data_IF_492607984555
#
_entry.id   IF_492607984555
#
_cell.length_a   1.000
_cell.length_b   1.000
_cell.length_c   1.000
_cell.angle_alpha   90.00
_cell.angle_beta   90.00
_cell.angle_gamma   90.00
#
_symmetry.space_group_name_H-M   'P 1'
#
loop_
_entity.id
_entity.type
_entity.pdbx_description
1 polymer ?
#
# COMPACT_ATOMS: atom_id res chain seq x y z
N UNK A 1 -1.86 -10.07 13.09
CA UNK A 1 -0.90 -11.14 12.05
C UNK A 1 -0.81 -12.39 12.62
N UNK A 2 -1.04 -13.10 11.82
CA UNK A 2 -1.15 -14.72 12.22
C UNK A 2 0.48 -15.55 12.42
N UNK A 3 0.38 -15.74 13.19
CA UNK A 3 1.69 -16.85 13.64
C UNK A 3 3.00 -16.73 12.42
N UNK A 4 2.21 -17.78 11.75
CA UNK A 4 2.80 -18.01 10.61
C UNK A 4 3.29 -17.54 9.47
N UNK A 5 2.75 -15.95 9.31
CA UNK A 5 3.61 -14.54 8.28
C UNK A 5 4.31 -13.81 8.99
N UNK A 6 4.48 -13.84 10.80
CA UNK A 6 4.96 -12.92 11.58
C UNK A 6 6.20 -12.41 11.03
N UNK A 7 6.92 -13.04 10.04
CA UNK A 7 8.79 -13.37 9.82
C UNK A 7 8.50 -12.06 8.81
N UNK A 8 7.29 -11.88 8.24
CA UNK A 8 7.20 -10.47 7.40
C UNK A 8 6.77 -9.25 7.91
N UNK A 9 6.31 -9.21 9.16
CA UNK A 9 5.58 -8.01 9.95
C UNK A 9 6.87 -6.44 9.77
N UNK A 10 8.26 -6.96 10.04
CA UNK A 10 8.92 -5.98 10.14
C UNK A 10 10.02 -5.99 9.08
N UNK A 11 9.99 -6.89 7.92
CA UNK A 11 10.79 -7.07 6.82
C UNK A 11 10.84 -5.66 5.69
N UNK A 12 9.36 -4.86 5.64
CA UNK A 12 9.39 -3.82 4.93
C UNK A 12 10.38 -2.88 5.42
N UNK A 13 10.54 -2.96 7.09
CA UNK A 13 11.47 -1.58 7.38
C UNK A 13 12.91 -2.01 7.70
N UNK A 14 13.14 -3.51 7.95
CA UNK A 14 14.59 -3.74 7.88
C UNK A 14 15.17 -4.20 6.61
N UNK A 15 15.32 -3.39 6.14
CA UNK A 15 15.68 -3.64 4.72
C UNK A 15 17.26 -3.15 4.38
N UNK A 16 18.41 -4.10 3.99
CA UNK A 16 19.98 -2.93 3.68
C UNK A 16 20.53 -2.79 2.22
N UNK A 17 20.69 -1.98 2.59
CA UNK A 17 21.05 -1.51 1.21
C UNK A 17 22.24 -2.38 0.87
N UNK A 18 22.36 -3.29 -0.49
CA UNK A 18 23.49 -4.08 -1.17
C UNK A 18 24.55 -2.95 -1.99
N UNK A 19 23.13 -2.50 -2.63
CA UNK A 19 24.05 -1.63 -3.94
C UNK A 19 22.90 0.17 -4.28
N UNK A 20 23.80 1.06 -4.71
CA UNK A 20 23.03 1.99 -5.36
C UNK A 20 23.44 2.08 -6.62
N UNK A 21 22.82 2.17 -7.93
CA UNK A 21 23.37 2.51 -9.29
C UNK A 21 22.34 3.56 -9.54
N UNK A 22 23.26 4.89 -10.21
CA UNK A 22 22.48 5.92 -11.31
C UNK A 22 23.13 5.75 -11.92
N UNK A 23 21.89 6.08 -13.10
CA UNK A 23 22.02 5.90 -14.66
C UNK A 23 21.37 7.31 -15.42
N UNK A 24 22.54 8.29 -16.06
CA UNK A 24 21.77 9.37 -16.83
C UNK A 24 21.50 8.53 -17.70
N UNK A 25 20.46 8.08 -18.45
CA UNK A 25 20.32 7.41 -19.62
C UNK A 25 19.90 8.24 -21.30
N UNK A 26 19.55 9.13 -20.83
CA UNK A 26 20.13 10.69 -21.46
C UNK A 26 19.82 11.88 -21.12
N UNK A 27 19.30 12.64 -21.82
CA UNK A 27 19.14 14.51 -21.15
C UNK A 27 17.47 14.54 -20.44
N UNK A 28 16.79 13.39 -21.07
CA UNK A 28 15.18 13.75 -20.38
C UNK A 28 14.81 11.97 -19.73
N UNK A 29 16.11 11.30 -19.56
CA UNK A 29 15.62 10.01 -18.83
C UNK A 29 17.02 9.59 -17.78
N UNK A 30 16.87 9.78 -16.48
CA UNK A 30 17.44 8.90 -15.51
C UNK A 30 16.58 7.60 -14.63
N UNK A 31 17.84 6.77 -14.12
CA UNK A 31 17.40 5.72 -13.51
C UNK A 31 17.90 5.55 -12.98
N UNK A 32 17.25 5.43 -11.62
CA UNK A 32 17.93 4.96 -9.77
C UNK A 32 17.77 4.07 -9.32
N UNK A 33 18.62 2.80 -9.30
CA UNK A 33 18.20 1.43 -8.64
C UNK A 33 18.93 0.91 -7.70
N UNK A 34 18.24 0.56 -7.01
CA UNK A 34 18.88 0.12 -5.33
C UNK A 34 18.18 -1.15 -5.18
N UNK A 35 19.11 -1.70 -4.92
CA UNK A 35 19.46 -3.06 -4.46
C UNK A 35 19.69 -3.73 -3.05
N UNK A 36 18.32 -4.31 -2.21
CA UNK A 36 18.37 -3.95 -1.17
C UNK A 36 18.50 -6.28 -0.50
N UNK A 37 18.63 -6.11 0.37
CA UNK A 37 18.66 -7.74 1.30
C UNK A 37 17.72 -7.38 2.29
N UNK A 38 16.78 -8.21 2.84
CA UNK A 38 15.79 -8.44 3.57
C UNK A 38 16.17 -9.18 4.77
N UNK A 39 16.54 -8.09 5.86
CA UNK A 39 17.60 -9.22 6.71
C UNK A 39 16.97 -10.61 7.65
N UNK A 40 16.23 -10.89 7.79
CA UNK A 40 15.56 -11.96 8.42
C UNK A 40 15.08 -13.32 7.93
N UNK A 41 14.17 -12.93 6.70
CA UNK A 41 14.19 -13.73 5.43
C UNK A 41 14.85 -14.13 4.21
N UNK A 42 16.16 -13.40 3.98
CA UNK A 42 17.26 -13.29 3.49
C UNK A 42 16.62 -13.07 1.47
N UNK A 43 15.34 -12.10 1.68
CA UNK A 43 14.98 -12.05 0.20
C UNK A 43 15.66 -10.79 -0.20
N UNK A 44 15.58 -10.85 -1.76
CA UNK A 44 16.14 -9.93 -2.37
C UNK A 44 14.75 -9.05 -2.65
N UNK A 45 15.14 -7.26 -2.74
CA UNK A 45 13.97 -6.52 -3.29
C UNK A 45 15.32 -5.66 -4.29
N UNK A 46 14.47 -5.47 -5.52
CA UNK A 46 15.46 -4.41 -6.44
C UNK A 46 14.31 -3.26 -6.71
N UNK A 47 14.35 -1.83 -6.00
CA UNK A 47 13.62 -1.19 -6.41
C UNK A 47 14.10 -0.24 -7.76
N UNK A 48 13.49 -0.26 -8.76
CA UNK A 48 14.24 1.06 -9.63
C UNK A 48 13.06 2.29 -9.89
N UNK A 49 13.51 3.37 -10.21
CA UNK A 49 12.90 4.73 -10.19
C UNK A 49 13.39 4.95 -11.57
N UNK A 50 12.59 5.39 -12.19
CA UNK A 50 12.75 6.05 -13.86
C UNK A 50 12.16 6.94 -14.21
N UNK A 51 13.16 8.29 -14.13
CA UNK A 51 12.60 9.19 -13.92
C UNK A 51 12.63 10.10 -15.31
N UNK A 52 11.65 10.82 -15.84
CA UNK A 52 11.31 11.08 -17.74
C UNK A 52 11.42 12.51 -17.18
N UNK A 53 11.84 13.43 -18.08
CA UNK A 53 11.89 14.85 -18.52
C UNK A 53 10.81 15.55 -18.76
N UNK A 54 9.30 14.60 -18.37
CA UNK A 54 7.78 15.64 -18.70
C UNK A 54 7.38 14.94 -16.70
N UNK A 55 8.31 14.72 -16.17
CA UNK A 55 7.96 14.96 -14.59
C UNK A 55 6.93 13.42 -14.38
N UNK A 56 6.67 12.54 -14.79
CA UNK A 56 6.26 11.01 -14.66
C UNK A 56 7.57 10.53 -13.90
N UNK A 57 7.91 9.68 -12.64
CA UNK A 57 8.39 8.43 -12.08
C UNK A 57 7.72 7.34 -12.31
N UNK A 58 8.11 6.21 -13.16
CA UNK A 58 7.97 4.98 -12.91
C UNK A 58 8.89 3.95 -12.23
N UNK A 59 7.84 3.59 -10.88
CA UNK A 59 8.42 2.51 -9.94
C UNK A 59 8.51 1.37 -10.32
N UNK A 60 9.20 0.38 -10.57
CA UNK A 60 9.37 -1.24 -10.90
C UNK A 60 9.73 -1.97 -9.38
N UNK A 61 9.03 -2.70 -8.49
CA UNK A 61 9.55 -3.38 -7.83
C UNK A 61 10.07 -5.01 -7.97
N UNK A 62 11.15 -5.39 -8.51
CA UNK A 62 11.48 -6.69 -7.96
C UNK A 62 11.63 -7.82 -7.06
N UNK A 63 11.16 -8.54 -6.57
CA UNK A 63 10.89 -9.14 -5.24
C UNK A 63 11.22 -10.14 -5.54
N UNK A 64 12.41 -11.19 -4.60
CA UNK A 64 12.78 -12.58 -4.74
C UNK A 64 12.79 -13.24 -3.61
N UNK A 65 11.53 -13.56 -2.81
CA UNK A 65 11.83 -14.70 -1.90
C UNK A 65 12.84 -15.42 -1.35
N UNK A 66 13.52 -15.16 -0.46
CA UNK A 66 14.29 -16.22 0.20
C UNK A 66 13.80 -17.43 0.23
N UNK A 67 14.66 -19.05 1.03
CA UNK A 67 14.50 -20.35 1.18
C UNK A 67 13.21 -20.19 2.15
N UNK A 68 12.49 -21.54 1.97
CA UNK A 68 11.19 -21.94 2.88
C UNK A 68 10.46 -20.75 4.20
N UNK A 69 9.91 -19.65 3.10
CA UNK A 69 9.12 -18.89 3.66
C UNK A 69 7.87 -18.76 3.74
N UNK A 70 6.90 -18.69 4.34
CA UNK A 70 5.47 -18.72 4.89
C UNK A 70 4.90 -17.63 3.35
N UNK A 71 3.90 -17.83 2.83
CA UNK A 71 3.17 -17.16 2.52
C UNK A 71 3.57 -15.41 2.81
N UNK A 72 3.32 -14.44 1.65
CA UNK A 72 4.00 -13.34 1.89
C UNK A 72 2.23 -12.59 2.01
N UNK A 73 1.90 -11.90 3.19
CA UNK A 73 0.49 -11.60 3.05
C UNK A 73 -0.22 -9.76 2.33
N UNK A 74 0.82 -9.23 2.13
CA UNK A 74 0.57 -8.11 0.88
C UNK A 74 1.91 -7.57 0.80
N UNK A 75 2.41 -7.31 -0.54
CA UNK A 75 3.03 -6.82 -1.65
C UNK A 75 3.20 -5.60 -2.05
N UNK A 76 4.08 -4.56 -1.72
CA UNK A 76 3.22 -2.96 -2.20
C UNK A 76 4.46 -1.64 -1.73
N UNK A 77 4.14 -0.46 -1.94
CA UNK A 77 4.97 0.72 -1.20
C UNK A 77 4.12 1.16 -0.46
N UNK A 78 4.23 1.69 0.69
CA UNK A 78 3.76 2.56 1.97
C UNK A 78 4.81 4.04 1.38
N UNK A 79 3.86 5.31 1.38
CA UNK A 79 4.21 6.30 2.01
C UNK A 79 2.99 7.00 2.56
N UNK A 80 3.84 8.14 3.62
CA UNK A 80 3.14 9.57 4.10
C UNK A 80 3.13 10.43 3.49
N UNK A 81 1.40 10.71 3.35
CA UNK A 81 1.77 12.15 2.73
C UNK A 81 0.96 12.73 3.95
N UNK A 82 1.27 14.17 3.64
CA UNK A 82 0.74 15.20 4.63
C UNK A 82 -0.82 15.10 4.69
N UNK A 83 -1.14 15.49 5.72
CA UNK A 83 -3.17 14.98 5.61
C UNK A 83 -3.76 16.15 5.35
N UNK A 84 -3.04 17.52 4.55
CA UNK A 84 -3.83 18.32 3.78
C UNK A 84 -4.83 17.47 2.51
N UNK A 85 -3.38 16.42 2.29
CA UNK A 85 -4.08 15.40 0.87
C UNK A 85 -5.22 14.54 1.21
N UNK A 86 -6.39 15.05 1.32
CA UNK A 86 -7.83 14.25 1.73
C UNK A 86 -8.59 14.13 0.96
N UNK A 87 -8.78 14.82 -0.93
CA UNK A 87 -9.44 14.38 -1.52
C UNK A 87 -9.31 13.21 -2.29
N UNK A 88 -9.82 12.45 -2.47
CA UNK A 88 -9.30 11.36 -3.40
C UNK A 88 -10.61 10.70 -4.33
N UNK A 89 -9.83 10.28 -5.45
CA UNK A 89 -10.35 9.72 -6.73
C UNK A 89 -9.79 8.55 -7.68
N UNK A 90 -10.89 7.58 -7.71
CA UNK A 90 -9.93 6.39 -8.30
C UNK A 90 -10.98 5.71 -9.60
N UNK A 91 -10.58 5.27 -10.23
CA UNK A 91 -10.91 3.99 -11.31
C UNK A 91 -10.88 2.93 -11.06
N UNK A 92 -11.57 1.53 -10.02
CA UNK A 92 -11.76 0.73 -10.02
C UNK A 92 -12.61 0.59 -9.19
N UNK A 93 -12.58 -0.43 -8.42
CA UNK A 93 -13.63 -1.31 -7.49
C UNK A 93 -13.89 -0.52 -6.81
N UNK A 94 -15.09 -0.28 -6.22
CA UNK A 94 -15.95 0.87 -5.17
C UNK A 94 -17.34 0.78 -4.93
N UNK A 95 -17.88 1.62 -4.15
CA UNK A 95 -17.16 2.66 -3.94
C UNK A 95 -17.21 1.94 -2.41
N UNK A 96 -17.19 0.87 -1.87
CA UNK A 96 -17.56 0.09 -0.27
C UNK A 96 -15.52 -0.68 -0.82
N UNK A 97 -15.30 -0.64 0.54
CA UNK A 97 -13.73 -1.36 0.36
C UNK A 97 -14.50 -3.45 -0.28
N UNK A 98 -13.23 -3.67 -0.50
CA UNK A 98 -12.97 -4.44 -0.96
C UNK A 98 -11.67 -5.40 -1.19
N UNK A 99 -12.07 -6.95 -1.33
CA UNK A 99 -10.57 -7.54 -0.77
C UNK A 99 -10.26 -8.42 -2.23
N UNK A 100 -9.43 -9.32 -2.50
CA UNK A 100 -9.28 -10.52 -3.44
C UNK A 100 -10.24 -11.37 -3.57
N UNK A 101 -10.55 -11.74 -2.25
CA UNK A 101 -11.42 -13.07 -2.37
C UNK A 101 -13.21 -12.56 -2.05
N UNK A 102 -13.35 -11.06 -1.35
CA UNK A 102 -14.28 -10.42 -1.38
C UNK A 102 -15.15 -9.13 -2.49
N UNK A 103 -14.47 -9.02 -3.53
CA UNK A 103 -14.57 -8.00 -4.73
C UNK A 103 -15.86 -8.34 -5.37
N UNK A 104 -17.00 -9.28 -5.62
CA UNK A 104 -17.88 -9.10 -6.61
C UNK A 104 -19.07 -8.32 -6.83
N UNK A 105 -19.11 -7.40 -5.43
CA UNK A 105 -20.49 -6.63 -5.47
C UNK A 105 -19.67 -5.42 -5.60
N UNK A 106 -18.23 -5.32 -5.93
CA UNK A 106 -17.65 -3.96 -6.29
C UNK A 106 -17.49 -3.27 -7.66
N UNK A 107 -18.22 -2.60 -7.99
CA UNK A 107 -18.36 -2.48 -9.50
C UNK A 107 -16.95 -1.16 -10.42
N UNK A 108 -16.58 -1.74 -10.97
CA UNK A 108 -15.30 -0.45 -11.60
C UNK A 108 -16.25 0.13 -12.20
N UNK A 109 -15.77 1.91 -11.00
CA UNK A 109 -16.16 2.97 -12.14
C UNK A 109 -15.23 4.10 -11.33
N UNK A 110 -15.12 4.77 -12.08
CA UNK A 110 -15.15 6.69 -11.44
C UNK A 110 -15.41 6.66 -10.19
N UNK A 111 -14.24 6.62 -8.62
CA UNK A 111 -15.42 7.30 -7.46
C UNK A 111 -14.47 8.41 -6.89
N UNK A 112 -15.18 8.94 -5.89
CA UNK A 112 -14.67 10.03 -5.46
C UNK A 112 -14.80 10.06 -3.81
N UNK A 113 -14.45 10.41 -3.03
CA UNK A 113 -14.58 10.46 -1.47
C UNK A 113 -13.64 11.06 -0.73
N UNK A 114 -13.19 11.50 0.33
CA UNK A 114 -11.68 11.62 1.44
C UNK A 114 -11.22 10.46 1.83
N UNK A 115 -10.48 10.70 2.23
CA UNK A 115 -9.24 9.97 3.35
C UNK A 115 -10.06 9.04 4.70
N UNK A 116 -11.09 10.43 5.08
CA UNK A 116 -11.47 9.82 6.61
C UNK A 116 -12.95 9.04 6.12
N UNK A 117 -13.36 8.90 5.00
CA UNK A 117 -14.71 8.35 4.99
C UNK A 117 -14.08 7.01 4.21
N UNK A 118 -12.86 6.90 3.89
CA UNK A 118 -12.13 5.46 3.01
C UNK A 118 -12.52 4.61 4.64
N UNK A 119 -12.18 4.88 5.80
CA UNK A 119 -12.27 4.32 6.75
C UNK A 119 -13.63 4.15 7.61
N UNK A 120 -13.59 2.70 7.61
CA UNK A 120 -14.41 1.43 8.44
C UNK A 120 -14.21 1.33 9.66
N UNK A 121 -15.22 2.04 10.78
CA UNK A 121 -15.23 1.75 12.24
C UNK A 121 -15.62 0.20 12.64
N UNK A 122 -14.54 -0.51 12.51
CA UNK A 122 -15.05 -1.85 12.90
C UNK A 122 -15.05 -1.78 14.16
N UNK A 123 -15.64 -2.86 15.27
CA UNK A 123 -15.81 -2.66 16.29
C UNK A 123 -14.54 -2.90 17.04
N UNK A 124 -13.79 -3.86 16.82
CA UNK A 124 -12.41 -4.12 17.28
C UNK A 124 -11.92 -3.80 15.99
N UNK A 125 -11.22 -3.03 16.04
CA UNK A 125 -9.87 -2.43 15.18
C UNK A 125 -9.11 -3.52 13.92
N UNK A 126 -8.81 -3.39 12.94
CA UNK A 126 -8.09 -4.28 11.96
C UNK A 126 -8.05 -3.67 10.37
N UNK A 127 -7.38 -4.28 9.89
CA UNK A 127 -7.19 -3.67 8.38
C UNK A 127 -8.64 -3.56 8.04
N UNK A 128 -8.38 -2.24 7.31
CA UNK A 128 -9.72 -1.95 6.14
C UNK A 128 -9.05 -0.88 5.33
N UNK A 129 -10.29 -0.14 4.37
CA UNK A 129 -10.35 0.66 3.52
C UNK A 129 -9.46 -0.04 2.57
N UNK A 130 -9.22 -1.03 2.09
CA UNK A 130 -8.87 -1.35 0.89
C UNK A 130 -9.72 -1.36 -0.15
N UNK A 131 -8.97 -1.22 -1.35
CA UNK A 131 -9.58 -0.85 -2.56
C UNK A 131 -8.90 -2.09 -4.18
N UNK A 132 -9.21 -3.14 -5.03
CA UNK A 132 -8.96 -3.72 -5.57
C UNK A 132 -9.07 -3.29 -7.01
N UNK A 133 -8.07 -4.26 -8.51
CA UNK A 133 -8.16 -3.73 -9.61
C UNK A 133 -8.07 -2.30 -9.95
N UNK A 134 -7.57 -0.99 -9.21
CA UNK A 134 -7.56 -0.15 -9.34
C UNK A 134 -6.44 -0.11 -10.76
N UNK A 135 -7.06 1.19 -11.51
CA UNK A 135 -6.49 1.45 -12.79
C UNK A 135 -5.53 2.79 -12.42
N UNK A 136 -6.11 4.12 -12.01
CA UNK A 136 -5.39 5.09 -11.70
C UNK A 136 -5.96 5.80 -10.28
N UNK A 137 -5.45 6.46 -9.61
CA UNK A 137 -5.82 7.08 -8.06
C UNK A 137 -5.26 8.20 -7.97
N UNK A 138 -6.17 8.99 -7.95
CA UNK A 138 -5.60 10.50 -7.71
C UNK A 138 -6.09 11.02 -6.23
N UNK A 139 -4.77 11.47 -5.27
CA UNK A 139 -5.19 11.92 -4.15
C UNK A 139 -4.63 13.26 -3.99
N UNK A 140 -5.39 14.45 -3.61
CA UNK A 140 -4.84 15.74 -3.55
C UNK A 140 -5.27 16.69 -2.43
N UNK A 141 -4.97 18.36 -2.29
CA UNK A 141 -5.37 18.88 -1.53
C UNK A 141 -6.82 19.76 -2.06
N UNK A 142 -7.38 20.76 -1.36
CA UNK A 142 -8.31 21.44 -1.63
C UNK A 142 -8.36 22.11 -2.63
N UNK A 143 -7.08 22.75 -3.07
CA UNK A 143 -7.04 23.18 -3.82
C UNK A 143 -6.41 22.26 -5.45
N UNK A 144 -6.37 21.36 -5.50
CA UNK A 144 -6.67 20.13 -6.21
C UNK A 144 -4.57 19.81 -6.72
N UNK A 145 -4.18 20.17 -5.60
CA UNK A 145 -2.57 19.88 -5.79
C UNK A 145 -2.17 18.39 -5.41
N UNK A 146 -1.73 17.79 -5.88
CA UNK A 146 -1.70 16.26 -5.70
C UNK A 146 -0.95 15.28 -6.13
N UNK A 147 -0.73 13.94 -6.05
CA UNK A 147 -0.25 12.80 -6.41
C UNK A 147 -1.33 11.81 -7.76
N UNK A 148 -0.83 11.33 -8.80
CA UNK A 148 -1.57 10.49 -9.36
C UNK A 148 -0.63 9.53 -9.87
N UNK A 149 -1.06 8.04 -9.43
CA UNK A 149 -0.74 6.91 -9.80
C UNK A 149 -1.20 5.84 -10.82
N UNK A 150 -0.66 5.62 -11.86
CA UNK A 150 -0.99 5.05 -13.32
C UNK A 150 -0.45 3.20 -12.38
N UNK A 151 -1.79 2.41 -13.27
CA UNK A 151 -1.54 1.48 -13.35
C UNK A 151 -0.51 0.70 -14.25
N UNK A 152 0.11 -0.91 -13.87
CA UNK A 152 -0.07 -1.39 -15.05
C UNK A 152 0.07 -2.98 -15.16
N UNK A 153 -0.99 -3.33 -14.80
CA UNK A 153 -2.37 -2.91 -15.64
C UNK A 153 -3.39 -2.70 -14.03
N UNK A 154 -3.45 -2.73 -13.27
CA UNK A 154 -3.78 -2.71 -12.23
C UNK A 154 -2.78 -3.00 -10.68
N UNK A 155 -3.75 -1.70 -9.97
CA UNK A 155 -2.99 -2.15 -8.51
C UNK A 155 -3.97 -2.12 -7.17
N UNK A 156 -3.66 -2.20 -6.37
CA UNK A 156 -5.00 -2.22 -5.05
C UNK A 156 -4.41 -0.98 -4.04
N UNK A 157 -4.92 -0.55 -3.31
CA UNK A 157 -4.22 0.76 -2.21
C UNK A 157 -5.42 0.92 -1.08
N UNK A 158 -5.47 1.26 0.12
CA UNK A 158 -5.75 1.86 1.06
C UNK A 158 -5.42 2.94 0.85
N UNK A 159 -6.35 4.10 1.85
CA UNK A 159 -5.58 4.98 2.38
C UNK A 159 -6.17 5.48 3.40
N UNK A 160 -5.75 6.01 4.65
CA UNK A 160 -6.30 6.29 6.01
C UNK A 160 -5.17 7.11 6.85
N UNK A 161 -6.21 7.74 7.89
CA UNK A 161 -5.39 8.59 8.82
C UNK A 161 -5.20 7.35 10.07
N UNK A 162 -5.26 6.31 10.05
CA UNK A 162 -4.27 5.45 10.71
C UNK A 162 -3.30 4.52 10.01
N UNK A 163 -1.75 3.93 10.84
CA UNK A 163 -0.79 3.00 10.89
C UNK A 163 -1.30 2.03 10.45
N UNK A 164 -0.98 0.84 10.17
CA UNK A 164 -0.74 -0.78 10.02
C UNK A 164 -0.43 -0.77 11.61
N UNK A 165 0.37 -0.10 12.38
CA UNK A 165 0.57 -0.39 13.58
C UNK A 165 -0.91 0.11 14.73
N UNK A 166 -1.70 1.22 14.33
CA UNK A 166 -2.52 1.54 14.94
C UNK A 166 -3.59 0.47 14.63
N UNK A 167 -3.91 -0.01 13.68
CA UNK A 167 -5.11 -0.93 13.38
C UNK A 167 -4.67 -2.25 13.96
N UNK A 168 -3.09 -2.53 14.26
CA UNK A 168 -3.05 -3.72 15.09
C UNK A 168 -3.22 -3.84 16.51
N UNK A 169 -3.32 -5.20 16.59
CA UNK A 169 -3.54 -5.71 18.10
C UNK A 169 -3.27 -7.60 18.35
N UNK A 170 -2.87 -7.74 19.40
CA UNK A 170 -2.24 -8.68 19.80
C UNK A 170 -3.64 -9.95 20.06
N UNK A 171 -4.55 -9.25 20.25
CA UNK A 171 -5.66 -10.26 20.40
C UNK A 171 -6.96 -9.99 19.95
N UNK A 172 -7.85 -10.51 19.49
CA UNK A 172 -9.65 -9.87 18.94
C UNK A 172 -9.98 -9.31 20.27
N UNK A 173 -10.32 -7.67 20.23
CA UNK A 173 -11.14 -7.44 21.06
C UNK A 173 -10.30 -6.61 22.45
N UNK A 174 -8.84 -6.26 21.98
CA UNK A 174 -7.96 -6.03 22.63
C UNK A 174 -7.97 -4.45 22.42
N UNK A 175 -8.40 -3.70 21.58
CA UNK A 175 -8.70 -2.25 21.35
C UNK A 175 -10.18 -2.41 20.97
N UNK A 176 -10.73 -0.85 20.84
CA UNK A 176 -11.63 -0.51 20.51
C UNK A 176 -11.43 0.96 19.60
N UNK A 177 -12.13 0.98 18.88
CA UNK A 177 -12.27 2.34 17.76
C UNK A 177 -12.19 3.67 18.70
N UNK A 178 -12.55 3.52 20.16
CA UNK A 178 -12.14 5.23 20.62
C UNK A 178 -10.84 5.16 21.39
N UNK A 179 -10.13 4.29 21.35
CA UNK A 179 -8.73 3.91 21.58
C UNK A 179 -7.60 4.66 20.29
N UNK A 180 -8.32 4.45 19.07
CA UNK A 180 -7.26 4.62 18.05
C UNK A 180 -7.33 6.25 17.94
N UNK A 181 -6.16 7.16 17.95
CA UNK A 181 -5.67 8.45 17.48
C UNK A 181 -5.66 8.39 16.14
N UNK A 182 -6.04 9.13 15.63
CA UNK A 182 -5.90 9.96 14.18
C UNK A 182 -4.32 10.79 14.04
N UNK A 183 -3.64 10.31 13.01
CA UNK A 183 -2.64 10.43 12.83
C UNK A 183 -2.45 12.19 12.02
N UNK A 184 -2.16 12.98 12.07
CA UNK A 184 -1.07 13.88 11.59
C UNK A 184 -0.79 13.98 9.59
N UNK A 185 -1.17 12.95 8.83
CA UNK A 185 -0.65 12.51 8.23
C UNK A 185 -1.70 11.43 7.21
N UNK A 186 -1.77 11.25 6.27
CA UNK A 186 -2.15 9.95 5.23
C UNK A 186 -1.64 9.04 5.11
N UNK A 187 -1.48 7.75 5.41
CA UNK A 187 -0.82 6.30 5.04
C UNK A 187 -1.69 6.17 3.87
N UNK A 188 -0.73 5.89 3.04
CA UNK A 188 -1.25 5.87 1.72
C UNK A 188 -0.14 3.96 1.06
N UNK A 189 -0.94 3.01 1.24
CA UNK A 189 -0.36 2.16 0.68
C UNK A 189 -0.97 1.79 -1.13
N UNK A 190 0.04 1.14 -1.92
CA UNK A 190 0.08 1.39 -3.48
C UNK A 190 0.66 -0.04 -3.42
N UNK A 191 -0.25 -1.69 -3.78
CA UNK A 191 0.14 -2.92 -3.42
C UNK A 191 0.17 -3.35 -4.92
N UNK A 192 0.49 -4.30 -5.17
CA UNK A 192 0.62 -5.09 -6.51
C UNK A 192 -0.66 -6.16 -5.96
N UNK A 193 -0.52 -7.16 -4.55
CA UNK A 193 -1.76 -7.59 -4.45
C UNK A 193 -1.46 -7.54 -2.65
N UNK A 194 -2.67 -7.92 -2.13
CA UNK A 194 -2.69 -8.01 -0.65
C UNK A 194 -3.35 -9.53 -0.50
N UNK A 195 -3.32 -10.40 0.33
CA UNK A 195 -4.17 -12.02 0.38
C UNK A 195 -5.28 -11.62 1.18
N UNK A 196 -6.30 -12.49 0.52
CA UNK A 196 -8.19 -12.57 0.85
C UNK A 196 -8.30 -12.10 2.35
N UNK A 197 -9.14 -12.37 2.72
CA UNK A 197 -9.78 -11.98 4.26
C UNK A 197 -10.22 -13.91 4.70
N UNK A 198 -10.53 -14.58 3.62
CA UNK A 198 -11.21 -15.66 4.04
C UNK A 198 -12.58 -15.98 4.51
N UNK A 199 -12.95 -16.73 5.55
CA UNK A 199 -13.93 -16.69 6.42
C UNK A 199 -14.93 -17.72 6.11
N UNK A 200 -14.20 -19.14 5.76
CA UNK A 200 -15.42 -20.30 6.09
C UNK A 200 -15.28 -20.22 7.38
N UNK A 201 -14.36 -20.66 8.71
CA UNK A 201 -14.71 -21.11 9.68
C UNK A 201 -13.67 -19.66 10.64
N UNK A 202 -13.80 -19.28 11.68
CA UNK A 202 -13.09 -18.18 12.37
C UNK A 202 -12.96 -18.51 14.06
#
# INVERSE_FOLDING_TARGET
MHEKSKIWKNEGSNKILKKLDVKNVNSSKSVITFDYELSNTKSKLTTSYTIYGNGEIQIENNFTPGDKLPELPRFGALMRLPKRFEQISWLGRGPFENYEDRKTAAFVDVYKSTVTELYYPYISPQENGYRTDVRWLGIADNEGNGLFFGAYPVFGFSALHYTMEDLSQESRGGKHTIDLTKQEFTELMIDYKQRGVGGDDS
#
